data_IF_180899039514
#
_entry.id   IF_180899039514
#
_cell.length_a   1.000
_cell.length_b   1.000
_cell.length_c   1.000
_cell.angle_alpha   90.00
_cell.angle_beta   90.00
_cell.angle_gamma   90.00
#
_symmetry.space_group_name_H-M   'P 1'
#
loop_
_entity.id
_entity.type
_entity.pdbx_description
1 polymer ?
#
# COMPACT_ATOMS: atom_id res chain seq x y z
N UNK A 1 21.97 -8.81 5.20
CA UNK A 1 20.65 -8.08 4.79
C UNK A 1 19.92 -9.27 5.09
N UNK A 2 18.88 -9.68 5.78
CA UNK A 2 17.83 -10.85 5.87
C UNK A 2 16.97 -10.35 4.46
N UNK A 3 16.88 -11.42 3.97
CA UNK A 3 16.01 -10.88 2.41
C UNK A 3 15.23 -11.99 2.97
N UNK A 4 13.87 -11.52 2.74
CA UNK A 4 12.53 -12.38 3.18
C UNK A 4 12.53 -13.65 2.02
N UNK A 5 12.15 -15.09 2.87
CA UNK A 5 12.39 -16.08 2.07
C UNK A 5 11.66 -16.35 0.60
N UNK A 6 10.83 -15.12 0.48
CA UNK A 6 9.87 -15.04 -1.23
C UNK A 6 10.61 -14.10 -1.96
N UNK A 7 11.64 -13.45 -1.26
CA UNK A 7 12.93 -12.94 -2.25
C UNK A 7 13.92 -13.93 -2.83
N UNK A 8 14.36 -14.90 -2.28
CA UNK A 8 15.57 -15.51 -2.22
C UNK A 8 14.98 -16.40 -4.08
N UNK A 9 14.22 -16.62 -3.72
CA UNK A 9 13.46 -17.21 -5.35
C UNK A 9 13.80 -16.49 -6.38
N UNK A 10 13.07 -14.99 -6.32
CA UNK A 10 13.30 -13.76 -7.54
C UNK A 10 14.71 -13.75 -8.21
N UNK A 11 15.97 -13.87 -7.58
CA UNK A 11 17.08 -14.31 -7.63
C UNK A 11 18.19 -15.50 -8.32
N UNK A 12 17.42 -16.07 -8.58
CA UNK A 12 17.76 -17.76 -8.59
C UNK A 12 17.92 -18.30 -9.74
N UNK A 13 17.77 -17.90 -10.61
CA UNK A 13 17.33 -17.54 -12.46
C UNK A 13 18.46 -17.32 -12.83
N UNK A 14 19.54 -17.98 -13.35
CA UNK A 14 20.55 -17.39 -14.29
C UNK A 14 20.25 -16.68 -15.59
N UNK A 15 20.88 -15.91 -16.35
CA UNK A 15 20.32 -14.87 -17.04
C UNK A 15 20.62 -16.03 -18.88
N UNK A 16 19.76 -16.49 -19.02
CA UNK A 16 20.17 -17.04 -20.76
C UNK A 16 20.45 -16.45 -21.94
N UNK A 17 21.66 -16.88 -21.73
CA UNK A 17 22.84 -15.98 -23.07
C UNK A 17 21.71 -16.31 -24.70
N UNK A 18 21.47 -15.09 -24.98
CA UNK A 18 21.28 -15.83 -26.51
C UNK A 18 22.27 -14.38 -27.30
N UNK A 19 22.39 -14.61 -28.39
CA UNK A 19 23.31 -14.23 -29.38
C UNK A 19 22.75 -13.06 -30.24
N UNK A 20 23.43 -11.92 -30.01
CA UNK A 20 23.36 -10.61 -30.30
C UNK A 20 23.23 -10.38 -31.83
N UNK A 21 23.82 -11.15 -33.16
CA UNK A 21 23.73 -10.75 -34.01
C UNK A 21 22.18 -11.08 -35.23
N UNK A 22 21.32 -11.98 -34.54
CA UNK A 22 19.97 -12.49 -34.81
C UNK A 22 18.94 -10.80 -34.14
N UNK A 23 19.56 -10.57 -33.43
CA UNK A 23 18.55 -9.27 -32.77
C UNK A 23 18.11 -8.10 -33.56
N UNK A 24 19.16 -7.80 -34.61
CA UNK A 24 18.81 -6.43 -35.55
C UNK A 24 17.68 -6.74 -36.32
N UNK A 25 17.79 -8.54 -37.09
CA UNK A 25 16.43 -8.37 -38.03
C UNK A 25 15.28 -8.40 -37.40
N UNK A 26 15.44 -8.89 -35.66
CA UNK A 26 14.16 -9.61 -35.32
C UNK A 26 12.97 -8.40 -34.61
N UNK A 27 13.76 -7.12 -35.25
CA UNK A 27 12.29 -5.62 -34.63
C UNK A 27 11.46 -5.33 -35.81
N UNK A 28 11.37 -5.77 -37.11
CA UNK A 28 10.39 -5.62 -38.01
C UNK A 28 9.41 -5.66 -37.82
N UNK A 29 8.64 -6.78 -36.89
CA UNK A 29 7.51 -6.89 -36.67
C UNK A 29 7.49 -7.37 -34.49
N UNK A 30 7.83 -6.36 -33.77
CA UNK A 30 7.40 -6.67 -32.48
C UNK A 30 5.93 -6.93 -32.37
N UNK A 31 5.67 -8.21 -32.35
CA UNK A 31 4.35 -8.70 -31.20
C UNK A 31 5.02 -8.36 -29.67
N UNK A 32 4.73 -7.46 -29.19
CA UNK A 32 5.08 -7.01 -27.94
C UNK A 32 4.31 -8.62 -27.25
N UNK A 33 5.17 -9.44 -26.51
CA UNK A 33 4.60 -10.09 -26.09
C UNK A 33 3.14 -10.11 -24.90
N UNK A 34 2.43 -10.96 -24.98
CA UNK A 34 0.88 -10.29 -24.05
C UNK A 34 1.68 -10.68 -22.46
N UNK A 35 2.88 -11.32 -22.57
CA UNK A 35 3.38 -11.49 -20.87
C UNK A 35 4.00 -10.45 -19.85
N UNK A 36 4.79 -9.45 -21.31
CA UNK A 36 5.34 -8.67 -20.73
C UNK A 36 4.16 -7.43 -20.44
N UNK A 37 2.73 -6.95 -21.36
CA UNK A 37 1.50 -6.29 -21.07
C UNK A 37 1.00 -6.58 -19.74
N UNK A 38 0.64 -8.34 -19.74
CA UNK A 38 0.35 -8.60 -18.68
C UNK A 38 0.98 -8.32 -16.96
N UNK A 39 2.41 -8.84 -17.41
CA UNK A 39 2.95 -8.34 -16.32
C UNK A 39 3.55 -6.44 -15.70
N UNK A 40 3.42 -5.35 -16.43
CA UNK A 40 3.59 -4.62 -16.60
C UNK A 40 2.11 -3.80 -16.05
N UNK A 41 1.29 -4.22 -16.64
CA UNK A 41 -0.67 -4.23 -15.77
C UNK A 41 -0.47 -4.56 -14.54
N UNK A 42 -0.02 -5.74 -14.10
CA UNK A 42 -0.23 -6.59 -12.69
C UNK A 42 0.43 -5.67 -11.66
N UNK A 43 1.35 -4.87 -11.60
CA UNK A 43 1.78 -3.53 -10.69
C UNK A 43 0.35 -2.30 -10.92
N UNK A 44 -0.77 -2.51 -10.74
CA UNK A 44 -1.40 -1.16 -10.94
C UNK A 44 -1.08 -0.52 -9.76
N UNK A 45 0.03 0.99 -10.17
CA UNK A 45 -0.22 2.38 -10.21
C UNK A 45 -1.54 2.66 -10.47
N UNK A 46 -2.60 2.43 -8.91
CA UNK A 46 -3.89 2.83 -9.10
C UNK A 46 -3.29 4.67 -8.47
N UNK A 47 -2.96 5.29 -9.24
CA UNK A 47 -2.64 6.59 -9.07
C UNK A 47 -3.99 7.19 -8.31
N UNK A 48 -3.95 7.78 -7.60
CA UNK A 48 -5.56 8.85 -6.92
C UNK A 48 -6.84 8.39 -7.21
N UNK A 49 -7.30 7.32 -7.05
CA UNK A 49 -9.09 7.58 -7.13
C UNK A 49 -9.86 7.28 -5.67
N UNK A 50 -9.00 6.62 -4.75
CA UNK A 50 -10.12 6.05 -3.47
C UNK A 50 -9.44 7.41 -2.72
N UNK A 51 -10.19 7.57 -1.83
CA UNK A 51 -10.34 7.91 -1.02
C UNK A 51 -9.88 7.13 0.05
N UNK A 52 -9.74 7.60 1.42
CA UNK A 52 -9.43 7.01 2.74
C UNK A 52 -10.76 6.00 3.30
N UNK A 53 -11.95 7.09 3.44
CA UNK A 53 -13.13 5.91 3.67
C UNK A 53 -13.79 5.30 2.79
N UNK A 54 -13.45 5.15 1.45
CA UNK A 54 -14.00 4.16 0.27
C UNK A 54 -13.02 3.20 0.41
N UNK A 55 -11.69 3.03 0.85
CA UNK A 55 -10.78 2.23 0.68
C UNK A 55 -10.65 1.43 1.96
N UNK A 56 -11.13 2.22 3.41
CA UNK A 56 -11.47 1.46 4.55
C UNK A 56 -12.53 0.93 4.57
N UNK A 57 -13.76 0.90 3.67
CA UNK A 57 -15.01 0.31 3.69
C UNK A 57 -14.38 -0.78 2.49
N UNK A 58 -13.72 -0.85 1.83
CA UNK A 58 -13.22 -1.83 0.39
C UNK A 58 -12.62 -3.50 1.56
N UNK A 59 -11.78 -2.40 2.51
CA UNK A 59 -11.30 -3.39 3.60
C UNK A 59 -11.93 -3.91 4.52
N UNK A 60 -13.06 -4.45 4.65
CA UNK A 60 -14.12 -4.66 5.13
C UNK A 60 -14.48 -6.15 4.65
N UNK A 61 -14.40 -5.85 3.06
CA UNK A 61 -14.88 -7.46 2.27
C UNK A 61 -13.00 -7.94 2.10
N UNK A 62 -12.78 -9.15 2.56
CA UNK A 62 -11.77 -9.99 2.74
C UNK A 62 -10.98 -10.47 1.54
N UNK A 63 -12.49 -10.25 0.58
CA UNK A 63 -11.31 -10.93 -0.78
C UNK A 63 -11.30 -10.08 -2.08
N UNK A 64 -11.05 -8.68 -0.98
CA UNK A 64 -10.52 -7.53 -2.04
C UNK A 64 -8.86 -7.56 -1.42
N UNK A 65 -8.86 -7.50 0.14
CA UNK A 65 -7.57 -7.27 0.58
C UNK A 65 -7.74 -8.31 1.69
N UNK A 66 -6.72 -9.68 1.96
CA UNK A 66 -6.52 -10.74 2.56
C UNK A 66 -5.98 -10.01 4.16
N UNK A 67 -5.69 -9.15 5.00
CA UNK A 67 -5.01 -8.92 6.41
C UNK A 67 -4.71 -9.22 7.44
N UNK A 68 -5.32 -10.88 7.45
CA UNK A 68 -5.61 -12.18 8.01
C UNK A 68 -4.15 -12.61 7.91
N UNK A 69 -3.49 -12.96 6.76
CA UNK A 69 -2.60 -13.81 6.63
C UNK A 69 -1.13 -13.44 7.70
N UNK A 70 -1.13 -11.88 8.02
CA UNK A 70 -0.21 -11.54 8.85
C UNK A 70 -0.26 -11.62 9.84
N UNK A 71 -1.02 -11.56 10.75
CA UNK A 71 -1.66 -11.31 12.34
C UNK A 71 -0.61 -11.55 13.29
N UNK A 72 0.60 -12.49 12.50
CA UNK A 72 1.22 -13.56 13.52
C UNK A 72 2.48 -12.54 13.41
N UNK A 73 3.07 -11.60 12.87
CA UNK A 73 4.34 -11.02 12.73
C UNK A 73 4.65 -10.32 13.91
N UNK A 74 5.61 -10.56 14.79
CA UNK A 74 5.36 -9.62 15.86
C UNK A 74 6.09 -7.99 15.89
N UNK A 75 5.96 -7.65 14.27
CA UNK A 75 7.03 -6.27 14.33
C UNK A 75 5.68 -5.29 14.17
N UNK A 76 4.98 -4.90 14.71
CA UNK A 76 3.98 -3.49 14.88
C UNK A 76 4.11 -2.35 14.98
N UNK A 77 4.07 -1.62 14.21
CA UNK A 77 4.50 -0.27 14.49
C UNK A 77 3.38 0.65 16.10
N UNK A 78 4.04 0.92 16.89
CA UNK A 78 4.04 1.36 18.35
C UNK A 78 3.09 2.76 18.24
N UNK A 79 2.02 2.93 19.33
CA UNK A 79 1.02 3.96 18.73
C UNK A 79 1.23 5.13 18.22
N UNK A 80 2.78 5.48 18.85
CA UNK A 80 3.59 6.71 18.59
C UNK A 80 4.12 6.57 17.03
N UNK A 81 4.45 5.93 16.68
CA UNK A 81 4.70 5.71 15.05
C UNK A 81 3.43 5.87 14.41
N UNK A 82 2.04 5.06 14.48
CA UNK A 82 0.99 5.11 14.40
C UNK A 82 0.52 7.00 14.22
N UNK A 83 0.49 7.51 15.43
CA UNK A 83 0.01 8.60 15.23
C UNK A 83 0.89 9.35 14.52
N UNK A 84 2.06 9.09 14.39
CA UNK A 84 3.13 9.85 13.50
C UNK A 84 2.54 10.27 11.91
N UNK A 85 2.09 8.81 11.44
CA UNK A 85 1.70 8.46 9.75
C UNK A 85 0.22 9.60 9.98
N UNK A 86 -0.53 9.49 10.85
CA UNK A 86 -1.80 9.87 10.78
C UNK A 86 -1.62 11.94 10.82
N UNK A 87 -0.34 12.10 11.77
CA UNK A 87 0.25 13.77 11.61
C UNK A 87 0.17 14.08 10.36
N UNK A 88 0.91 13.12 9.55
CA UNK A 88 1.64 13.31 8.49
C UNK A 88 0.60 13.78 7.50
N UNK A 89 -0.56 12.80 7.62
CA UNK A 89 -1.49 12.84 6.34
C UNK A 89 -2.61 13.99 7.01
N UNK A 90 -2.69 14.22 7.96
CA UNK A 90 -3.40 15.80 8.45
C UNK A 90 -2.49 17.12 8.41
N UNK A 91 -1.35 17.18 8.04
CA UNK A 91 -0.12 18.19 7.52
C UNK A 91 0.10 17.97 5.79
N UNK A 92 -1.23 17.25 5.17
CA UNK A 92 -0.59 16.88 3.62
C UNK A 92 0.77 16.51 3.15
N UNK A 93 1.37 15.89 4.58
CA UNK A 93 2.54 15.13 3.91
C UNK A 93 2.28 13.71 2.65
N UNK A 94 3.26 13.85 1.82
CA UNK A 94 3.38 12.71 1.06
C UNK A 94 3.79 11.74 1.84
N UNK A 95 2.60 10.30 1.92
CA UNK A 95 3.07 9.20 2.69
C UNK A 95 3.74 8.30 1.47
N UNK A 96 4.17 7.12 1.61
CA UNK A 96 5.16 6.52 0.85
C UNK A 96 3.74 5.46 0.32
N UNK A 97 3.43 5.39 -1.15
CA UNK A 97 2.43 4.20 -1.35
C UNK A 97 2.24 3.21 -0.91
N UNK A 98 0.70 2.53 -0.84
CA UNK A 98 0.31 1.10 -0.60
C UNK A 98 0.76 0.72 -1.71
N UNK A 99 1.60 -0.23 -2.12
CA UNK A 99 1.58 -1.41 -3.36
C UNK A 99 0.71 -2.71 -2.96
N UNK A 100 -0.05 -3.15 -4.36
CA UNK A 100 -1.11 -3.89 -4.26
C UNK A 100 -0.14 -4.75 -5.76
N UNK A 101 -1.30 -5.62 -5.32
CA UNK A 101 -0.75 -6.76 -6.46
C UNK A 101 -2.23 -7.35 -7.30
N UNK A 102 -2.47 -7.22 -8.22
CA UNK A 102 -3.88 -7.83 -8.38
C UNK A 102 -3.48 -9.06 -8.96
N UNK A 103 -4.31 -10.66 -7.79
CA UNK A 103 -4.11 -11.87 -8.16
C UNK A 103 -5.44 -11.96 -9.06
N UNK A 104 -6.34 -11.93 -9.89
CA UNK A 104 -7.21 -11.93 -10.71
C UNK A 104 -7.50 -10.95 -11.30
N UNK A 105 -6.97 -10.99 -12.98
CA UNK A 105 -7.52 -10.04 -13.60
C UNK A 105 -9.35 -9.43 -14.12
N UNK A 106 -9.34 -8.29 -13.31
CA UNK A 106 -10.99 -8.46 -13.79
C UNK A 106 -11.82 -8.33 -12.76
N UNK A 107 -10.92 -9.21 -11.29
CA UNK A 107 -12.22 -9.07 -9.95
C UNK A 107 -10.75 -8.27 -9.07
N UNK A 108 -11.58 -6.91 -8.38
CA UNK A 108 -10.99 -6.44 -7.31
C UNK A 108 -10.47 -7.19 -6.24
N UNK A 109 -9.63 -8.23 -6.40
CA UNK A 109 -8.87 -8.92 -5.52
C UNK A 109 -7.83 -8.93 -5.47
N UNK A 110 -6.79 -8.39 -4.02
CA UNK A 110 -5.48 -7.78 -4.20
C UNK A 110 -4.85 -8.52 -3.39
N UNK A 111 -3.17 -8.77 -3.65
CA UNK A 111 -2.18 -8.91 -2.56
C UNK A 111 -1.50 -7.90 -2.47
N UNK A 112 -1.44 -7.87 -0.97
CA UNK A 112 -0.76 -6.63 -0.49
C UNK A 112 0.92 -6.93 -0.27
N UNK A 113 1.81 -6.17 -1.45
CA UNK A 113 3.28 -6.18 -0.99
C UNK A 113 3.80 -5.43 -0.52
N UNK A 114 3.64 -4.15 0.03
CA UNK A 114 3.98 -3.12 0.99
C UNK A 114 2.86 -2.30 1.61
N UNK A 115 2.91 -2.01 2.44
CA UNK A 115 1.76 -0.42 3.26
C UNK A 115 0.97 -0.81 4.41
N UNK A 116 1.28 -2.45 4.92
CA UNK A 116 0.34 -2.71 5.81
C UNK A 116 0.80 -2.10 7.15
N UNK A 117 1.56 -2.03 7.36
CA UNK A 117 1.74 -1.13 8.79
C UNK A 117 0.91 0.76 8.33
N UNK A 118 0.96 0.66 7.74
CA UNK A 118 0.47 2.01 7.42
C UNK A 118 -1.27 1.81 7.33
N UNK A 119 -1.48 0.61 6.57
CA UNK A 119 -3.33 0.84 6.19
C UNK A 119 -3.56 0.20 7.78
N UNK A 120 -3.22 -0.85 8.85
CA UNK A 120 -3.59 -1.19 10.24
C UNK A 120 -3.42 0.48 10.91
N UNK A 121 -2.58 1.32 10.80
CA UNK A 121 -2.63 2.52 11.85
C UNK A 121 -3.73 3.40 11.16
N UNK A 122 -3.97 3.41 10.16
CA UNK A 122 -5.05 4.39 9.48
C UNK A 122 -6.41 3.67 9.45
N UNK A 123 -6.93 2.57 9.77
CA UNK A 123 -7.76 1.39 10.07
C UNK A 123 -7.82 1.69 11.35
N UNK A 124 -7.04 1.77 12.34
CA UNK A 124 -7.23 1.81 13.64
C UNK A 124 -7.46 2.63 14.80
N UNK A 125 -6.85 3.96 13.57
CA UNK A 125 -7.15 5.14 14.19
C UNK A 125 -8.91 5.60 13.78
N UNK A 126 -9.56 5.32 12.42
CA UNK A 126 -10.35 5.47 11.58
C UNK A 126 -11.85 4.73 12.86
N UNK A 127 -11.28 3.95 13.47
CA UNK A 127 -11.87 2.47 14.37
C UNK A 127 -11.89 2.95 15.93
N UNK A 128 -11.09 4.23 15.89
CA UNK A 128 -11.07 4.48 17.36
C UNK A 128 -10.27 3.61 18.08
N UNK A 129 -9.12 2.56 17.71
CA UNK A 129 -9.06 1.66 18.78
C UNK A 129 -7.88 2.15 19.33
N UNK A 130 -6.91 3.37 19.03
CA UNK A 130 -6.15 3.95 19.91
C UNK A 130 -6.37 5.63 19.73
N UNK A 131 -5.68 6.27 20.53
CA UNK A 131 -5.46 7.74 20.80
C UNK A 131 -4.32 8.26 20.08
N UNK A 132 -4.13 9.35 19.55
CA UNK A 132 -2.95 10.46 18.80
C UNK A 132 -2.27 10.43 20.34
N UNK A 133 -0.74 9.85 20.19
CA UNK A 133 -0.11 10.00 21.01
C UNK A 133 1.70 10.54 20.48
N UNK A 134 1.95 11.41 21.10
CA UNK A 134 3.32 11.84 20.64
C UNK A 134 3.38 12.22 19.47
N UNK A 135 3.24 13.45 19.25
CA UNK A 135 2.94 14.48 18.12
C UNK A 135 3.94 15.68 18.28
N UNK A 136 4.67 16.38 17.12
CA UNK A 136 5.47 17.21 16.71
C UNK A 136 4.93 18.30 16.47
N UNK A 137 4.18 18.21 15.68
CA UNK A 137 3.34 19.31 15.13
C UNK A 137 1.54 19.90 15.42
N UNK A 138 1.40 19.08 15.57
CA UNK A 138 -0.29 18.83 15.91
C UNK A 138 -0.66 18.59 17.16
N UNK A 139 0.16 18.94 18.59
CA UNK A 139 0.18 18.76 19.75
C UNK A 139 -1.31 18.69 20.17
N UNK A 140 -2.14 19.61 19.95
CA UNK A 140 -3.99 20.19 20.22
C UNK A 140 -4.63 18.81 20.13
N UNK A 141 -3.66 17.64 19.50
CA UNK A 141 -5.04 16.64 18.99
C UNK A 141 -4.25 15.44 20.07
N UNK A 142 -3.53 16.04 20.18
CA UNK A 142 -2.18 14.52 21.29
C UNK A 142 -3.65 14.12 22.92
N UNK A 143 -3.92 13.08 22.56
CA UNK A 143 -4.80 12.16 23.33
C UNK A 143 -6.40 11.89 22.56
N UNK A 144 -6.25 12.52 21.07
CA UNK A 144 -7.62 12.86 20.58
C UNK A 144 -8.40 11.57 19.44
N UNK A 145 -8.54 10.62 19.95
CA UNK A 145 -9.58 9.42 18.59
C UNK A 145 -10.32 9.97 17.76
N UNK A 146 -9.90 9.40 16.51
CA UNK A 146 -10.57 9.68 15.73
C UNK A 146 -11.99 10.66 15.47
N UNK A 147 -13.30 9.59 16.59
CA UNK A 147 -14.33 10.82 16.66
C UNK A 147 -14.20 12.13 17.29
N UNK A 148 -13.26 12.20 17.67
CA UNK A 148 -13.01 13.58 19.08
C UNK A 148 -12.29 14.62 17.96
N UNK A 149 -11.93 14.27 16.63
CA UNK A 149 -11.34 15.44 15.91
C UNK A 149 -12.33 16.69 15.67
N UNK A 150 -11.90 17.70 15.91
CA UNK A 150 -12.83 18.69 14.68
C UNK A 150 -13.18 18.33 13.12
N UNK A 151 -14.47 18.55 13.20
CA UNK A 151 -15.36 17.99 11.85
C UNK A 151 -14.49 18.46 10.74
N UNK A 152 -14.02 19.49 10.41
CA UNK A 152 -13.15 20.15 9.44
C UNK A 152 -11.24 19.01 9.80
N UNK A 153 -11.27 19.12 10.71
CA UNK A 153 -10.18 17.75 11.00
C UNK A 153 -10.17 16.53 9.70
N UNK A 154 -10.99 15.59 10.24
CA UNK A 154 -11.92 14.76 10.09
C UNK A 154 -12.05 14.90 8.34
N UNK A 155 -12.74 15.78 8.17
CA UNK A 155 -12.76 15.68 6.44
C UNK A 155 -11.54 16.21 5.57
N UNK A 156 -10.29 16.90 6.27
CA UNK A 156 -9.28 16.91 5.48
C UNK A 156 -8.62 15.38 5.51
N UNK A 157 -8.77 14.84 6.39
CA UNK A 157 -7.91 13.36 6.86
C UNK A 157 -9.02 12.26 5.67
N UNK A 158 -10.47 12.22 5.69
CA UNK A 158 -10.92 11.72 4.60
C UNK A 158 -10.66 11.78 3.33
N UNK A 159 -10.44 13.28 2.69
CA UNK A 159 -10.11 13.63 1.54
C UNK A 159 -8.45 13.31 1.21
N UNK A 160 -7.83 12.30 1.56
CA UNK A 160 -6.53 12.06 1.55
C UNK A 160 -6.82 10.93 1.08
N UNK A 161 -6.14 10.80 -0.16
CA UNK A 161 -6.17 9.32 -1.19
C UNK A 161 -5.16 8.40 -0.61
N UNK A 162 -5.05 7.25 -1.16
CA UNK A 162 -4.69 6.25 -0.34
C UNK A 162 -3.21 5.87 -2.05
N UNK A 163 -2.70 7.03 -2.28
CA UNK A 163 -1.59 7.47 -3.69
C UNK A 163 -2.50 7.63 -5.06
#
# INVERSE_FOLDING_TARGET
MLIAPNEEKMWEEQPIKYNISKVDEMYSDVKIDTNYLKAKRRILNERGRQKLPGFLEALKNRDYIDLELFAQVSNFWDVKKQSRLIESILINITIPPIILFEKRYGYKSYELIDGRQRIIAIRDFYNNKYQLNGLEFLYEFEGCTYRELPIEIRRNLDNHSIS
#
